data_IF_860842091900
#
_entry.id   IF_860842091900
#
_cell.length_a   1.000
_cell.length_b   1.000
_cell.length_c   1.000
_cell.angle_alpha   90.00
_cell.angle_beta   90.00
_cell.angle_gamma   90.00
#
_symmetry.space_group_name_H-M   'P 1'
#
loop_
_entity.id
_entity.type
_entity.pdbx_description
1 polymer ?
#
# COMPACT_ATOMS: atom_id res chain seq x y z
N UNK A 1 -21.69 17.63 8.00
CA UNK A 1 -20.80 16.95 6.50
C UNK A 1 -19.33 16.43 7.00
N UNK A 2 -18.94 15.67 7.60
CA UNK A 2 -17.43 15.25 7.73
C UNK A 2 -16.56 15.69 6.60
N UNK A 3 -15.79 16.20 6.23
CA UNK A 3 -14.95 16.01 4.65
C UNK A 3 -14.56 14.39 4.67
N UNK A 4 -14.47 14.00 3.32
CA UNK A 4 -13.55 13.05 2.85
C UNK A 4 -12.63 12.96 3.07
N UNK A 5 -12.52 11.46 3.91
CA UNK A 5 -10.87 11.30 3.98
C UNK A 5 -10.35 11.51 2.56
N UNK A 6 -8.92 11.70 2.82
CA UNK A 6 -7.80 11.52 1.95
C UNK A 6 -6.77 10.64 1.67
N UNK A 7 -6.23 9.86 0.74
CA UNK A 7 -4.93 8.95 0.34
C UNK A 7 -3.88 9.69 -0.24
N UNK A 8 -2.58 9.51 -0.51
CA UNK A 8 -1.57 9.39 -1.21
C UNK A 8 -2.18 9.26 -2.80
N UNK A 9 -1.61 10.24 -3.94
CA UNK A 9 -1.56 9.80 -5.10
C UNK A 9 -1.08 8.50 -5.80
N UNK A 10 0.05 8.39 -5.13
CA UNK A 10 0.79 6.72 -5.35
C UNK A 10 -0.09 5.25 -5.01
N UNK A 11 -1.23 5.44 -4.01
CA UNK A 11 -2.22 4.27 -4.51
C UNK A 11 -2.69 4.27 -5.72
N UNK A 12 -3.33 5.26 -6.58
CA UNK A 12 -3.50 5.55 -7.81
C UNK A 12 -2.59 5.18 -8.77
N UNK A 13 -1.23 5.89 -8.87
CA UNK A 13 -0.13 6.39 -9.79
C UNK A 13 0.36 4.51 -9.41
N UNK A 14 0.49 3.97 -8.66
CA UNK A 14 1.62 2.82 -8.92
C UNK A 14 0.43 1.09 -9.16
N UNK A 15 -0.66 1.90 -9.13
CA UNK A 15 -1.66 0.71 -9.38
C UNK A 15 -1.96 0.88 -10.91
N UNK A 16 -2.04 1.46 -11.31
CA UNK A 16 -1.78 2.20 -13.07
C UNK A 16 -0.38 1.45 -13.43
N UNK A 17 0.65 1.83 -13.30
CA UNK A 17 1.84 1.70 -13.45
C UNK A 17 2.15 0.10 -13.22
N UNK A 18 1.47 -0.46 -12.08
CA UNK A 18 1.67 -2.18 -12.17
C UNK A 18 0.68 -2.80 -13.07
N UNK A 19 -0.34 -2.27 -13.46
CA UNK A 19 -1.10 -2.82 -14.79
C UNK A 19 -0.30 -2.93 -15.92
N UNK A 20 0.00 -1.28 -16.01
CA UNK A 20 0.95 -1.27 -17.35
C UNK A 20 2.42 -2.20 -17.61
N UNK A 21 2.76 -2.46 -16.14
CA UNK A 21 4.08 -3.36 -16.33
C UNK A 21 3.84 -5.30 -16.16
N UNK A 22 2.38 -5.31 -16.06
CA UNK A 22 1.63 -6.41 -16.11
C UNK A 22 1.48 -6.84 -18.04
N UNK A 23 0.85 -5.90 -18.42
CA UNK A 23 -0.13 -5.81 -19.54
C UNK A 23 0.56 -5.07 -20.64
N UNK A 24 1.41 -4.60 -20.55
CA UNK A 24 2.03 -3.35 -21.68
C UNK A 24 0.76 -2.41 -21.71
N UNK A 25 1.08 -1.01 -21.62
CA UNK A 25 0.14 0.08 -21.81
C UNK A 25 -1.08 0.42 -22.43
N UNK A 26 -0.88 -0.27 -23.78
CA UNK A 26 -2.24 -0.34 -24.85
C UNK A 26 -3.38 -1.49 -24.12
N UNK A 27 -2.94 -2.47 -23.66
CA UNK A 27 -3.85 -3.34 -22.85
C UNK A 27 -4.20 -2.64 -21.05
N UNK A 28 -3.30 -2.19 -20.56
CA UNK A 28 -3.81 -1.57 -19.35
C UNK A 28 -4.62 -0.34 -19.46
N UNK A 29 -4.71 0.68 -20.46
CA UNK A 29 -5.52 1.35 -20.33
C UNK A 29 -7.07 1.07 -21.49
N UNK A 30 -6.99 0.09 -21.98
CA UNK A 30 -8.39 -0.97 -22.73
C UNK A 30 -9.15 -1.24 -21.12
N UNK A 31 -8.38 -1.86 -20.12
CA UNK A 31 -8.55 -2.24 -19.04
C UNK A 31 -9.15 -1.09 -18.19
N UNK A 32 -9.46 -0.24 -18.25
CA UNK A 32 -8.76 1.00 -17.10
C UNK A 32 -10.15 1.55 -17.75
N UNK A 33 -10.08 1.94 -19.47
CA UNK A 33 -11.63 2.14 -19.79
C UNK A 33 -12.29 0.99 -19.56
N UNK A 34 -12.70 0.11 -19.74
CA UNK A 34 -13.52 -1.06 -19.30
C UNK A 34 -14.10 -0.67 -18.24
N UNK A 35 -13.32 -0.52 -16.91
CA UNK A 35 -13.24 -0.92 -15.65
C UNK A 35 -13.90 0.86 -15.15
N UNK A 36 -14.11 1.96 -15.83
CA UNK A 36 -14.92 3.05 -15.62
C UNK A 36 -13.93 4.34 -15.63
N UNK A 37 -12.27 4.12 -15.30
CA UNK A 37 -11.13 4.61 -15.14
C UNK A 37 -10.45 5.17 -16.47
N UNK A 38 -10.84 5.27 -17.79
CA UNK A 38 -10.47 6.09 -18.69
C UNK A 38 -9.71 7.59 -18.39
N UNK A 39 -10.06 8.09 -17.24
CA UNK A 39 -9.61 9.46 -17.14
C UNK A 39 -8.57 9.43 -15.80
N UNK A 40 -7.81 8.45 -15.98
CA UNK A 40 -6.40 8.27 -15.61
C UNK A 40 -5.87 7.84 -16.63
N UNK A 41 -6.23 7.81 -17.84
CA UNK A 41 -5.36 7.55 -19.33
C UNK A 41 -4.43 8.65 -19.02
N UNK A 42 -2.88 8.87 -18.88
CA UNK A 42 -2.31 10.54 -19.47
C UNK A 42 -2.34 11.26 -18.33
N UNK A 43 -3.61 11.13 -16.98
CA UNK A 43 -4.10 12.70 -16.38
C UNK A 43 -4.39 11.50 -15.03
N UNK A 44 -2.98 11.34 -14.73
CA UNK A 44 -2.72 10.76 -13.17
C UNK A 44 -2.82 11.85 -12.10
N UNK A 45 -3.41 11.57 -10.91
CA UNK A 45 -3.47 12.82 -10.15
C UNK A 45 -2.12 13.16 -9.22
N UNK A 46 -1.21 14.01 -9.15
CA UNK A 46 -0.58 14.96 -8.21
C UNK A 46 -0.23 15.40 -6.94
N UNK A 47 -1.97 15.36 -6.48
CA UNK A 47 -2.45 15.82 -5.30
C UNK A 47 -3.05 14.30 -4.27
N UNK A 48 -2.63 14.67 -2.90
CA UNK A 48 -3.64 14.60 -1.85
C UNK A 48 -5.63 13.83 -2.47
N UNK A 49 -5.85 12.49 -3.03
CA UNK A 49 -7.39 12.20 -3.82
C UNK A 49 -8.15 11.84 -2.56
N UNK A 50 -9.06 11.54 -2.70
CA UNK A 50 -10.36 10.90 -2.26
C UNK A 50 -10.36 9.88 -2.06
N UNK A 51 -10.12 9.15 -1.04
CA UNK A 51 -10.18 8.14 -0.47
C UNK A 51 -10.96 6.70 -1.35
N UNK A 52 -12.28 7.10 -1.37
CA UNK A 52 -12.85 6.19 -2.50
C UNK A 52 -12.54 6.15 -3.78
N UNK A 53 -11.46 7.02 -4.69
CA UNK A 53 -11.34 6.75 -5.86
C UNK A 53 -10.46 5.57 -6.21
N UNK A 54 -9.51 5.28 -5.11
CA UNK A 54 -8.57 3.91 -4.92
C UNK A 54 -9.30 3.11 -4.90
N UNK A 55 -10.46 3.05 -3.38
CA UNK A 55 -10.94 1.69 -3.69
C UNK A 55 -11.65 1.22 -4.58
N UNK A 56 -12.44 2.39 -5.10
CA UNK A 56 -13.27 2.26 -6.76
C UNK A 56 -12.37 1.53 -7.76
N UNK A 57 -11.11 2.10 -7.93
CA UNK A 57 -10.30 1.44 -8.78
C UNK A 57 -9.99 -0.14 -9.21
N UNK A 58 -9.93 -0.59 -7.54
CA UNK A 58 -9.67 -1.66 -7.15
C UNK A 58 -10.88 -2.83 -6.89
N UNK A 59 -11.93 -2.06 -6.42
CA UNK A 59 -13.06 -2.68 -6.85
C UNK A 59 -13.58 -3.00 -7.93
N UNK A 60 -13.36 -2.14 -9.21
CA UNK A 60 -13.55 -2.10 -10.45
C UNK A 60 -12.17 -3.30 -11.31
N UNK A 61 -11.58 -3.34 -10.99
CA UNK A 61 -10.24 -4.35 -11.34
C UNK A 61 -10.15 -5.46 -10.75
N UNK A 62 -11.14 -5.79 -9.56
CA UNK A 62 -11.63 -7.25 -9.10
C UNK A 62 -12.71 -7.85 -10.25
N UNK A 63 -13.45 -6.95 -10.78
CA UNK A 63 -14.60 -7.25 -11.88
C UNK A 63 -13.92 -7.84 -13.28
N UNK A 64 -12.95 -7.65 -13.85
CA UNK A 64 -12.18 -8.54 -14.83
C UNK A 64 -10.72 -9.11 -14.35
N UNK A 65 -10.17 -8.88 -13.70
CA UNK A 65 -9.17 -9.85 -13.16
C UNK A 65 -9.57 -10.80 -12.12
N UNK A 66 -8.77 -11.99 -12.17
CA UNK A 66 -8.73 -12.96 -11.01
C UNK A 66 -8.35 -12.71 -9.95
N UNK A 67 -8.56 -13.15 -8.87
CA UNK A 67 -8.21 -12.66 -7.43
C UNK A 67 -7.10 -13.02 -6.91
N UNK A 68 -6.38 -13.89 -7.82
CA UNK A 68 -4.94 -14.16 -7.12
C UNK A 68 -4.04 -12.71 -8.12
N UNK A 69 -4.56 -12.78 -9.29
CA UNK A 69 -3.89 -12.09 -9.97
C UNK A 69 -3.79 -10.33 -9.57
N UNK A 70 -4.92 -10.07 -8.98
CA UNK A 70 -5.47 -8.81 -8.39
C UNK A 70 -4.55 -8.87 -6.95
N UNK A 71 -4.42 -9.39 -6.36
CA UNK A 71 -3.43 -9.52 -5.02
C UNK A 71 -2.01 -9.61 -5.49
N UNK A 72 -1.69 -9.91 -6.30
CA UNK A 72 0.09 -9.88 -7.14
C UNK A 72 -0.18 -8.19 -7.26
N UNK A 73 -1.01 -7.88 -8.33
CA UNK A 73 -1.02 -6.38 -9.09
C UNK A 73 -0.70 -5.42 -8.25
N UNK A 74 -1.54 -5.65 -6.94
CA UNK A 74 -2.01 -5.04 -5.65
C UNK A 74 -0.42 -4.89 -4.88
N UNK A 75 -0.14 -5.95 -4.89
CA UNK A 75 1.45 -6.39 -3.81
C UNK A 75 2.59 -5.65 -4.75
N UNK A 76 2.44 -5.50 -5.96
CA UNK A 76 3.35 -4.78 -6.84
C UNK A 76 3.23 -3.57 -6.86
N UNK A 77 2.17 -3.05 -6.77
CA UNK A 77 1.61 -1.66 -6.70
C UNK A 77 2.12 -1.20 -5.19
N UNK A 78 1.96 -2.07 -4.17
CA UNK A 78 2.46 -1.32 -3.04
C UNK A 78 3.73 -1.37 -3.02
N UNK A 79 5.12 -2.08 -3.46
CA UNK A 79 6.25 -2.39 -3.68
C UNK A 79 6.93 -0.95 -4.62
N UNK A 80 6.03 -1.03 -5.66
CA UNK A 80 6.33 0.89 -6.33
C UNK A 80 6.28 1.83 -5.98
N UNK A 81 5.24 1.63 -4.80
CA UNK A 81 4.57 2.99 -3.63
C UNK A 81 6.13 2.83 -2.99
N UNK A 82 6.68 1.95 -1.78
CA UNK A 82 7.42 1.83 -1.19
C UNK A 82 8.58 2.38 -1.86
N UNK A 83 9.51 1.72 -3.27
CA UNK A 83 10.32 2.64 -4.44
C UNK A 83 10.43 4.07 -4.38
N UNK A 84 8.87 4.30 -4.60
CA UNK A 84 8.85 6.05 -4.58
C UNK A 84 9.19 6.54 -3.08
N UNK A 85 8.67 5.93 -2.20
CA UNK A 85 8.76 6.62 -0.97
C UNK A 85 10.57 6.75 -0.67
N UNK A 86 10.95 5.80 -0.91
CA UNK A 86 12.53 5.77 -0.50
C UNK A 86 13.32 6.86 -1.31
N UNK A 87 12.52 6.93 -2.20
CA UNK A 87 13.89 7.83 -3.49
C UNK A 87 13.09 9.20 -3.16
N UNK A 88 12.01 9.25 -3.31
CA UNK A 88 11.25 10.95 -2.83
C UNK A 88 10.75 11.35 -1.66
N UNK A 89 10.53 10.65 -0.74
CA UNK A 89 9.85 10.75 0.61
C UNK A 89 10.77 10.88 1.96
N UNK A 90 11.67 9.71 2.02
CA UNK A 90 12.27 9.24 3.10
C UNK A 90 13.28 9.34 2.53
N UNK A 91 14.01 10.70 3.42
CA UNK A 91 14.64 11.82 3.31
C UNK A 91 15.98 10.55 3.82
N UNK A 92 17.23 10.65 3.14
CA UNK A 92 18.55 10.20 2.79
C UNK A 92 19.04 9.62 3.86
N UNK A 93 19.22 10.94 4.64
CA UNK A 93 20.05 10.39 6.13
C UNK A 93 19.49 9.41 6.97
N UNK A 94 17.89 9.42 7.03
CA UNK A 94 17.12 8.87 7.94
C UNK A 94 17.17 7.16 7.44
N UNK A 95 17.30 6.95 6.46
CA UNK A 95 17.49 5.76 5.54
C UNK A 95 18.92 5.22 6.18
N UNK A 96 20.07 5.91 6.23
CA UNK A 96 21.40 5.90 6.81
C UNK A 96 21.36 5.65 7.88
N UNK A 97 20.78 6.46 8.57
CA UNK A 97 20.23 6.14 10.10
C UNK A 97 19.92 4.83 10.59
N UNK A 98 18.77 4.42 9.68
CA UNK A 98 18.39 2.95 9.91
C UNK A 98 19.36 1.56 9.38
N UNK A 99 19.60 1.85 8.76
CA UNK A 99 20.48 0.69 7.71
C UNK A 99 21.50 0.26 9.03
N UNK A 100 22.30 0.89 9.78
CA UNK A 100 23.13 0.05 10.65
C UNK A 100 22.50 -0.30 12.16
N UNK A 101 21.65 -0.02 12.80
CA UNK A 101 20.53 -0.60 13.35
C UNK A 101 20.26 -2.09 13.71
N UNK A 102 19.90 -2.34 14.85
CA UNK A 102 19.75 -3.99 14.76
C UNK A 102 18.20 -3.79 14.11
N UNK A 103 17.75 -4.83 13.81
CA UNK A 103 16.14 -5.09 12.71
C UNK A 103 14.92 -4.55 13.83
N UNK A 104 15.52 -4.89 15.12
CA UNK A 104 13.98 -4.57 16.47
C UNK A 104 14.30 -3.16 16.56
N UNK A 105 15.08 -2.14 15.88
CA UNK A 105 15.53 -1.00 16.52
C UNK A 105 14.85 -0.62 15.39
N UNK A 106 15.35 -0.56 13.94
CA UNK A 106 14.92 0.26 12.70
C UNK A 106 13.52 -0.19 12.50
N UNK A 107 12.99 -1.30 12.84
CA UNK A 107 11.38 -1.42 12.95
C UNK A 107 11.19 -0.68 13.46
N UNK A 108 11.31 -0.22 14.98
CA UNK A 108 10.45 0.60 15.99
C UNK A 108 10.44 1.72 15.07
N UNK A 109 11.64 2.50 14.90
CA UNK A 109 11.56 3.87 14.24
C UNK A 109 11.54 4.18 12.78
N UNK A 110 11.02 2.88 12.17
CA UNK A 110 10.55 3.13 10.72
C UNK A 110 9.01 3.36 11.05
N UNK A 111 8.84 2.62 11.90
CA UNK A 111 7.10 2.45 12.22
C UNK A 111 6.71 3.62 12.58
N UNK A 112 7.43 3.91 14.12
CA UNK A 112 7.34 5.50 14.49
C UNK A 112 6.71 6.48 13.67
N UNK A 113 8.35 6.65 12.55
CA UNK A 113 8.15 7.21 11.93
C UNK A 113 6.96 7.52 11.09
N UNK A 114 6.60 6.36 10.09
CA UNK A 114 5.18 6.14 9.50
C UNK A 114 4.30 6.43 10.22
N UNK A 115 3.84 5.90 11.71
CA UNK A 115 2.80 6.71 12.14
C UNK A 115 2.61 7.96 12.38
N UNK A 116 3.44 8.96 12.33
CA UNK A 116 3.01 9.97 12.26
C UNK A 116 2.30 10.57 11.18
N UNK A 117 2.56 10.21 9.94
CA UNK A 117 1.17 10.51 8.59
C UNK A 117 0.58 9.25 8.24
N UNK A 118 -0.13 8.34 9.07
CA UNK A 118 -0.01 7.23 8.40
C UNK A 118 -1.73 7.65 7.64
N UNK A 119 -2.29 8.73 7.98
CA UNK A 119 -3.78 8.87 7.55
C UNK A 119 -2.71 9.17 5.93
N UNK A 120 -1.92 9.72 5.02
CA UNK A 120 -1.72 9.52 3.50
C UNK A 120 -1.99 8.16 3.05
N UNK A 121 -1.94 7.03 3.99
CA UNK A 121 -2.50 5.46 2.88
C UNK A 121 -3.63 4.68 4.01
N UNK A 122 -3.57 5.33 5.14
CA UNK A 122 -5.21 4.44 5.57
C UNK A 122 -6.32 5.25 5.53
N UNK A 123 -6.20 6.21 4.58
CA UNK A 123 -7.52 7.18 5.08
C UNK A 123 -7.89 7.52 5.90
N UNK A 124 -9.39 7.17 6.00
CA UNK A 124 -10.02 6.97 7.15
C UNK A 124 -10.04 6.06 8.26
N UNK A 125 -9.07 4.63 8.04
CA UNK A 125 -8.70 3.72 8.93
C UNK A 125 -7.88 4.16 9.37
N UNK A 126 -7.18 2.92 10.31
CA UNK A 126 -6.37 3.10 11.69
C UNK A 126 -4.66 2.41 10.95
N UNK A 127 -4.31 2.85 11.80
CA UNK A 127 -2.66 2.14 12.08
C UNK A 127 -2.09 1.90 13.06
N UNK A 128 -1.55 0.73 13.18
CA UNK A 128 -0.68 -0.02 14.66
C UNK A 128 0.19 -0.29 14.61
N UNK A 129 1.04 -0.75 15.44
CA UNK A 129 2.01 -2.01 15.36
C UNK A 129 2.62 -2.04 16.99
N UNK A 130 3.45 -3.04 16.46
CA UNK A 130 3.68 -3.99 18.04
C UNK A 130 5.13 -3.94 17.97
N UNK A 131 6.17 -4.12 19.17
CA UNK A 131 7.17 -4.64 18.94
C UNK A 131 7.56 -5.47 19.72
N UNK A 132 8.53 -6.59 19.49
CA UNK A 132 9.11 -7.76 20.10
C UNK A 132 9.64 -8.87 19.13
N UNK A 133 9.67 -9.64 19.67
CA UNK A 133 10.23 -11.02 18.58
C UNK A 133 9.61 -11.02 17.58
N UNK A 134 8.31 -11.29 17.40
CA UNK A 134 7.29 -11.17 15.97
C UNK A 134 6.55 -10.44 16.00
N UNK A 135 7.20 -8.91 15.70
CA UNK A 135 6.15 -7.54 15.93
C UNK A 135 5.36 -7.51 14.43
N UNK A 136 3.87 -7.37 14.72
CA UNK A 136 2.67 -7.21 13.89
C UNK A 136 2.39 -5.11 13.19
N UNK A 137 2.33 -5.50 12.17
CA UNK A 137 1.96 -4.15 11.92
C UNK A 137 0.45 -4.84 11.46
N UNK A 138 -0.68 -3.59 12.24
CA UNK A 138 -2.08 -3.66 12.01
C UNK A 138 -2.51 -2.43 11.05
N UNK A 139 -3.14 -2.22 9.26
CA UNK A 139 -3.92 -1.74 9.05
C UNK A 139 -5.46 -1.96 8.85
N UNK A 140 -6.45 -1.11 9.64
CA UNK A 140 -8.20 -1.13 9.52
C UNK A 140 -8.62 -0.55 8.53
N UNK A 141 -9.19 -0.91 7.28
CA UNK A 141 -9.70 -0.53 5.94
C UNK A 141 -11.36 -0.20 6.77
N UNK A 142 -11.89 0.81 6.88
CA UNK A 142 -13.24 1.54 6.78
C UNK A 142 -13.48 2.15 6.22
N UNK A 143 -13.23 2.11 5.10
CA UNK A 143 -13.89 2.84 3.51
C UNK A 143 -14.08 1.52 3.45
N UNK A 144 -15.98 1.09 2.83
CA UNK A 144 -16.37 -0.04 2.25
C UNK A 144 -15.73 -0.63 0.78
N UNK A 145 -14.88 -1.58 0.92
CA UNK A 145 -13.78 -1.96 -0.25
C UNK A 145 -13.90 -3.49 0.11
N UNK A 146 -13.35 -4.10 -0.76
CA UNK A 146 -12.79 -5.72 -0.54
C UNK A 146 -11.54 -6.22 -0.12
N UNK A 147 -11.44 -6.74 0.20
CA UNK A 147 -10.30 -7.73 1.11
C UNK A 147 -9.04 -7.43 0.47
N UNK A 148 -8.54 -7.65 -0.95
CA UNK A 148 -7.85 -8.01 -1.80
C UNK A 148 -6.64 -6.87 -1.53
N UNK A 149 -8.00 -5.25 -1.22
CA UNK A 149 -6.87 -4.00 -0.87
C UNK A 149 -5.89 -3.95 0.26
N UNK A 150 -5.53 -5.51 0.95
CA UNK A 150 -4.66 -5.44 1.61
C UNK A 150 -3.46 -5.84 1.19
N UNK A 151 -3.00 -6.31 0.35
CA UNK A 151 -1.97 -6.86 -0.63
C UNK A 151 -1.32 -5.40 -0.77
N UNK A 152 -1.78 -3.79 -1.09
CA UNK A 152 -0.91 -2.93 -1.13
C UNK A 152 -0.14 -2.51 -0.03
N UNK A 153 -0.46 -2.35 1.25
CA UNK A 153 -0.02 -2.24 2.51
C UNK A 153 0.93 -3.53 2.37
N UNK A 154 0.78 -5.26 2.23
CA UNK A 154 1.84 -6.12 2.36
C UNK A 154 2.89 -5.33 1.28
N UNK A 155 2.71 -5.44 -0.20
CA UNK A 155 4.25 -5.08 -0.86
C UNK A 155 4.70 -3.86 -0.07
N UNK A 156 3.85 -2.63 -0.33
CA UNK A 156 4.93 -1.56 0.92
C UNK A 156 5.68 -2.00 1.64
N UNK A 157 4.66 -2.67 2.72
CA UNK A 157 5.98 -2.87 4.20
C UNK A 157 6.46 -4.10 3.55
N UNK A 158 6.54 -4.91 2.80
CA UNK A 158 7.83 -5.77 2.66
C UNK A 158 8.54 -5.09 2.28
N UNK A 159 8.42 -3.96 1.07
CA UNK A 159 9.74 -3.27 0.58
C UNK A 159 10.21 -2.83 1.35
N UNK A 160 9.47 -1.94 2.00
CA UNK A 160 10.44 -0.67 3.00
C UNK A 160 11.05 -1.85 4.11
N UNK A 161 10.23 -2.69 4.81
CA UNK A 161 11.39 -3.44 6.01
C UNK A 161 12.82 -4.38 5.12
N UNK A 162 12.60 -4.81 4.08
CA UNK A 162 13.80 -4.85 3.66
C UNK A 162 14.93 -4.72 3.21
N UNK A 163 14.74 -2.99 2.74
CA UNK A 163 15.14 -2.15 2.06
C UNK A 163 16.39 -1.28 3.63
N UNK A 164 15.31 -1.12 4.92
CA UNK A 164 15.48 -0.15 5.74
C UNK A 164 15.65 -0.80 6.84
N UNK A 165 15.87 -2.59 7.34
CA UNK A 165 15.62 -3.33 8.46
C UNK A 165 15.87 -4.40 8.27
N UNK A 166 15.99 -4.88 7.53
CA UNK A 166 16.47 -6.71 6.98
C UNK A 166 15.85 -7.13 5.79
N UNK A 167 17.04 -7.01 4.75
CA UNK A 167 16.77 -7.61 3.76
C UNK A 167 16.21 -9.33 3.79
N UNK A 168 16.39 -9.67 4.64
CA UNK A 168 15.90 -10.97 4.65
C UNK A 168 14.32 -10.95 5.67
N UNK A 169 13.78 -9.96 5.36
CA UNK A 169 12.35 -9.98 6.22
C UNK A 169 11.44 -10.97 5.07
N UNK A 170 10.65 -11.41 5.97
CA UNK A 170 9.78 -12.37 5.81
C UNK A 170 8.23 -11.77 6.52
N UNK A 171 6.72 -11.45 5.84
CA UNK A 171 6.01 -11.48 6.41
C UNK A 171 4.63 -12.31 5.88
N UNK A 172 3.98 -12.99 7.20
CA UNK A 172 2.90 -13.23 7.36
C UNK A 172 1.57 -12.23 7.09
N UNK A 173 0.75 -12.68 6.46
CA UNK A 173 -0.34 -11.50 5.85
C UNK A 173 -1.48 -12.37 6.08
N UNK A 174 -2.60 -11.66 7.46
CA UNK A 174 -3.65 -12.10 7.71
C UNK A 174 -4.78 -10.91 7.32
N UNK A 175 -5.37 -10.83 6.30
CA UNK A 175 -6.41 -10.07 5.61
C UNK A 175 -7.89 -10.48 5.94
N UNK A 176 -8.27 -9.87 6.92
CA UNK A 176 -9.41 -10.27 7.13
C UNK A 176 -10.86 -9.02 7.05
N UNK A 177 -12.04 -9.53 6.30
CA UNK A 177 -13.04 -8.86 5.94
C UNK A 177 -14.04 -8.72 7.06
N UNK A 178 -14.23 -8.16 8.25
CA UNK A 178 -15.28 -8.03 9.15
C UNK A 178 -16.20 -6.66 9.05
N UNK A 179 -17.52 -7.31 9.12
CA UNK A 179 -18.83 -6.54 9.34
C UNK A 179 -18.44 -5.11 8.50
N UNK A 180 -17.84 -4.72 7.17
CA UNK A 180 -17.74 -3.02 6.43
C UNK A 180 -16.63 -3.00 6.73
N UNK A 181 -15.59 -3.46 7.38
CA UNK A 181 -14.33 -3.13 7.78
C UNK A 181 -13.23 -4.20 7.18
N UNK A 182 -12.32 -4.12 6.78
CA UNK A 182 -10.89 -4.89 6.67
C UNK A 182 -10.07 -5.03 7.70
N UNK A 183 -9.32 -5.80 8.36
CA UNK A 183 -8.47 -5.68 9.15
C UNK A 183 -7.46 -6.66 8.33
N UNK A 184 -6.22 -5.91 8.40
CA UNK A 184 -4.80 -6.63 7.69
C UNK A 184 -4.07 -6.76 8.57
N UNK A 185 -3.27 -7.68 9.43
CA UNK A 185 -2.47 -7.91 10.28
C UNK A 185 -0.88 -8.22 9.36
N UNK A 186 0.36 -8.23 9.60
CA UNK A 186 1.16 -8.28 8.98
C UNK A 186 2.26 -8.85 10.42
N UNK A 187 2.45 -10.54 10.16
CA UNK A 187 3.41 -10.64 11.30
C UNK A 187 4.40 -10.73 10.66
N UNK A 188 5.56 -9.86 11.27
CA UNK A 188 6.92 -9.93 10.59
C UNK A 188 8.00 -10.37 11.02
N UNK A 189 8.83 -11.51 10.45
CA UNK A 189 9.66 -11.72 10.57
C UNK A 189 10.99 -11.14 10.17
N UNK A 190 11.80 -10.45 10.49
CA UNK A 190 12.96 -9.37 10.72
C UNK A 190 14.50 -9.70 11.73
#
# INVERSE_FOLDING_TARGET
MTAPAKIGPNSIIQTVAALEAKYGKAEADARLTVAGHGHLIGNLPSEMVEEKTFHTLVTSLDKDLDNSVLAELLKDSGQRTAAYLLKVRIPGFFQKLLKPLPPSLAFKLLLFAISKNAWTFVGSGDFSYTSGKKPVITVKVTHPTIPVVGNFYLGTFTKLLKELVNPNTKIDASIIGESGDITCRYTCYI
#
